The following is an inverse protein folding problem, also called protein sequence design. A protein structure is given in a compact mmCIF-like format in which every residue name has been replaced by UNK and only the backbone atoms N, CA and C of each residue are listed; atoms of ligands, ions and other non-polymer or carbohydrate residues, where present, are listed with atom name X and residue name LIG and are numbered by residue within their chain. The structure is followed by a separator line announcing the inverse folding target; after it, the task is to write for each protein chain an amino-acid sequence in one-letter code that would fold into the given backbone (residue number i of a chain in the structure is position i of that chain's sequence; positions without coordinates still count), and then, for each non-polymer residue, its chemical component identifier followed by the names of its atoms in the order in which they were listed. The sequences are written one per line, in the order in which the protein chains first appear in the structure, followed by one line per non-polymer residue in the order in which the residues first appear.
data_IF_776775902658
#
_entry.id   IF_776775902658
#
_cell.length_a   1.000
_cell.length_b   1.000
_cell.length_c   1.000
_cell.angle_alpha   90.00
_cell.angle_beta   90.00
_cell.angle_gamma   90.00
#
_symmetry.space_group_name_H-M   'P 1'
#
loop_
_entity.id
_entity.type
_entity.pdbx_description
1 polymer ?
#
# COMPACT_ATOMS: atom_id res chain seq x y z
N UNK A 1 18.82 -11.57 1.56
CA UNK A 1 18.11 -11.20 1.06
C UNK A 1 17.43 -10.34 1.22
N UNK A 2 17.55 -9.80 1.33
CA UNK A 2 16.27 -9.77 1.30
C UNK A 2 15.63 -9.09 1.48
N UNK A 3 15.70 -8.52 1.42
CA UNK A 3 14.58 -7.78 1.93
C UNK A 3 13.76 -7.64 2.32
N UNK A 4 13.40 -7.74 1.98
CA UNK A 4 12.56 -7.39 2.35
C UNK A 4 11.25 -7.57 2.52
N UNK A 5 11.46 -8.54 3.10
CA UNK A 5 10.12 -8.48 3.81
C UNK A 5 9.63 -6.96 4.33
N UNK A 6 10.45 -6.17 3.80
CA UNK A 6 10.10 -4.61 4.21
C UNK A 6 9.12 -4.18 3.22
N UNK A 7 9.05 -5.43 2.12
CA UNK A 7 8.75 -4.79 0.75
C UNK A 7 7.23 -5.79 1.06
N UNK A 8 7.04 -6.19 1.71
CA UNK A 8 5.83 -7.23 2.05
C UNK A 8 4.66 -6.08 1.37
N UNK A 9 4.18 -7.38 0.60
CA UNK A 9 3.28 -7.13 -0.62
C UNK A 9 1.56 -7.30 0.54
N UNK A 10 1.69 -5.79 1.31
CA UNK A 10 0.59 -6.04 1.80
C UNK A 10 -0.60 -5.20 0.97
N UNK A 11 -1.61 -5.28 1.20
CA UNK A 11 -2.85 -4.63 0.50
C UNK A 11 -3.48 -3.91 1.82
N UNK A 12 -3.54 -2.21 1.68
CA UNK A 12 -4.04 -1.67 2.30
C UNK A 12 -4.92 -0.82 1.92
N UNK A 13 -5.56 -0.55 2.86
CA UNK A 13 -7.11 0.48 2.84
C UNK A 13 -6.26 2.03 2.39
N UNK A 14 -7.28 2.79 1.97
CA UNK A 14 -6.93 4.45 1.91
C UNK A 14 -6.19 5.18 3.03
N UNK A 15 -6.98 4.85 4.48
CA UNK A 15 -6.34 5.21 5.34
C UNK A 15 -4.94 4.83 5.84
N UNK A 16 -5.00 3.36 5.94
CA UNK A 16 -3.87 2.92 6.36
C UNK A 16 -2.93 3.48 5.32
N UNK A 17 -2.83 3.62 3.99
CA UNK A 17 -1.93 4.62 3.22
C UNK A 17 -1.51 5.65 3.71
N UNK A 18 -2.63 6.15 4.20
CA UNK A 18 -2.08 7.98 4.47
C UNK A 18 -1.41 7.62 5.65
N UNK A 19 -1.69 6.79 6.94
CA UNK A 19 -0.90 6.68 8.20
C UNK A 19 0.16 6.63 8.08
N UNK A 20 0.45 5.24 7.47
CA UNK A 20 1.62 4.83 7.15
C UNK A 20 2.89 5.51 6.62
N UNK A 21 2.58 6.28 5.59
CA UNK A 21 3.05 7.25 4.94
C UNK A 21 3.70 8.75 5.94
N UNK A 22 2.66 9.34 6.78
CA UNK A 22 2.34 9.90 7.95
C UNK A 22 3.38 9.94 8.56
N UNK A 23 3.56 8.77 9.16
CA UNK A 23 4.56 7.89 9.72
C UNK A 23 5.77 8.16 9.64
N UNK A 24 5.78 7.51 8.38
CA UNK A 24 7.46 7.63 7.93
C UNK A 24 7.89 8.76 7.33
N UNK A 25 7.41 9.63 6.98
CA UNK A 25 7.90 11.25 7.25
C UNK A 25 7.34 12.12 8.56
N UNK A 26 7.13 11.02 9.49
CA UNK A 26 7.50 12.05 11.48
C UNK A 26 6.44 12.85 11.81
N UNK A 27 5.48 12.90 10.63
CA UNK A 27 4.30 13.95 11.08
C UNK A 27 3.55 13.31 12.01
N UNK A 28 2.84 14.24 12.95
CA UNK A 28 1.59 14.41 13.83
C UNK A 28 1.03 14.62 13.32
N UNK A 29 -0.63 14.18 13.87
CA UNK A 29 -1.73 14.39 12.82
C UNK A 29 -1.89 16.03 12.89
N UNK A 30 -1.83 16.68 13.68
CA UNK A 30 -1.70 18.31 13.62
C UNK A 30 -1.02 18.49 12.46
N UNK A 31 0.60 17.91 12.17
CA UNK A 31 1.36 18.51 10.76
C UNK A 31 0.55 18.33 9.87
N UNK A 32 -0.19 17.13 9.41
CA UNK A 32 -0.75 16.68 8.27
C UNK A 32 -1.47 17.37 8.06
N UNK A 33 -2.84 17.40 9.50
CA UNK A 33 -3.66 18.25 8.64
C UNK A 33 -3.64 19.91 8.53
N UNK A 34 -2.31 20.78 9.04
CA UNK A 34 -2.51 22.14 9.20
C UNK A 34 -2.98 22.43 9.22
N UNK A 35 -3.58 23.91 8.27
CA UNK A 35 -4.31 24.79 8.64
C UNK A 35 -5.43 24.86 7.86
N UNK A 36 -5.34 23.46 7.09
CA UNK A 36 -7.04 23.09 6.41
C UNK A 36 -7.99 22.06 6.68
N UNK A 37 -7.71 21.18 7.63
CA UNK A 37 -8.75 20.30 8.36
C UNK A 37 -7.91 19.87 9.77
N UNK A 38 -8.83 19.76 10.92
CA UNK A 38 -8.35 19.57 12.25
C UNK A 38 -7.69 17.98 12.07
N UNK A 39 -6.72 17.59 12.95
CA UNK A 39 -6.45 16.77 13.20
C UNK A 39 -7.20 15.47 13.61
N UNK A 40 -8.46 15.63 14.15
CA UNK A 40 -9.49 14.45 14.39
C UNK A 40 -10.04 13.83 13.11
N UNK A 41 -10.26 15.30 12.03
CA UNK A 41 -10.42 14.49 10.93
C UNK A 41 -9.49 13.83 9.87
N UNK A 42 -8.21 14.12 10.25
CA UNK A 42 -7.71 13.44 9.71
C UNK A 42 -7.54 11.96 10.12
N UNK A 43 -7.76 11.81 11.72
CA UNK A 43 -8.00 10.83 12.18
C UNK A 43 -8.85 9.59 11.95
N UNK A 44 -9.96 10.09 11.18
CA UNK A 44 -11.58 9.43 10.92
C UNK A 44 -11.03 9.26 9.60
N UNK A 45 -10.22 9.81 8.73
CA UNK A 45 -10.15 9.26 7.42
C UNK A 45 -8.67 8.08 7.49
N UNK A 46 -7.61 8.30 8.96
CA UNK A 46 -7.11 7.18 8.70
C UNK A 46 -7.83 5.59 9.00
N UNK A 47 -9.08 6.08 9.85
CA UNK A 47 -9.19 4.93 10.18
C UNK A 47 -10.44 4.03 9.30
N UNK A 48 -10.98 5.09 8.41
CA UNK A 48 -11.81 4.18 7.07
C UNK A 48 -13.15 4.62 8.16
N UNK A 49 -13.38 5.98 8.82
CA UNK A 49 -14.61 5.94 9.54
C UNK A 49 -14.78 7.15 8.75
N UNK A 50 -14.18 8.24 7.19
CA UNK A 50 -14.67 9.29 6.93
C UNK A 50 -14.44 9.08 5.77
N UNK A 51 -14.50 9.41 4.20
CA UNK A 51 -14.50 9.22 3.32
C UNK A 51 -13.70 10.64 2.77
N UNK A 52 -12.34 11.32 2.63
CA UNK A 52 -12.69 12.23 1.93
C UNK A 52 -12.94 12.49 0.50
N UNK A 53 -12.94 13.97 0.66
CA UNK A 53 -13.16 14.68 -0.84
C UNK A 53 -11.84 14.87 -1.49
N UNK A 54 -12.40 14.85 -3.10
CA UNK A 54 -11.56 14.67 -3.95
C UNK A 54 -10.23 16.05 -3.53
N UNK A 55 -11.07 17.06 -3.23
CA UNK A 55 -9.33 18.15 -2.63
C UNK A 55 -9.24 17.64 -1.45
N UNK A 56 -9.50 17.15 -0.25
CA UNK A 56 -8.74 16.43 0.39
C UNK A 56 -7.36 15.78 0.39
N UNK A 57 -8.02 14.55 -0.65
CA UNK A 57 -6.90 13.67 -1.13
C UNK A 57 -5.95 14.81 -2.15
N UNK A 58 -5.86 15.24 -2.43
CA UNK A 58 -4.79 16.13 -3.78
C UNK A 58 -4.51 17.08 -2.44
N UNK A 59 -4.86 17.21 -1.75
CA UNK A 59 -4.04 18.18 -0.35
C UNK A 59 -2.91 17.09 0.17
N UNK A 60 -3.75 15.79 1.02
CA UNK A 60 -3.03 14.71 1.62
C UNK A 60 -1.78 14.30 0.52
N UNK A 61 -2.21 14.15 -0.74
CA UNK A 61 -1.38 13.05 -1.76
C UNK A 61 -0.19 14.27 -1.99
N UNK A 62 -0.05 15.69 -2.45
CA UNK A 62 0.94 17.11 -1.85
C UNK A 62 1.31 16.70 -0.73
N UNK A 63 1.06 16.63 0.14
CA UNK A 63 1.62 16.78 1.61
C UNK A 63 2.40 15.67 2.04
N UNK A 64 1.79 14.49 1.79
CA UNK A 64 2.40 12.78 1.63
C UNK A 64 3.67 12.62 0.70
N UNK A 65 3.62 13.41 -0.57
CA UNK A 65 4.24 12.79 -1.82
C UNK A 65 3.63 11.74 -2.25
N UNK A 66 3.06 11.09 -1.93
CA UNK A 66 2.63 9.60 -3.18
C UNK A 66 1.99 10.60 -3.83
N UNK A 67 1.25 9.68 -5.55
CA UNK A 67 -0.35 10.23 -5.97
C UNK A 67 -1.24 10.23 -5.87
N UNK A 68 -2.54 10.60 -6.04
CA UNK A 68 -3.83 10.27 -5.89
C UNK A 68 -4.25 8.71 -6.58
N UNK A 69 -3.23 8.38 -7.34
CA UNK A 69 -3.85 7.49 -7.76
C UNK A 69 -3.10 6.21 -6.68
N UNK A 70 -1.91 6.56 -6.40
CA UNK A 70 -1.40 5.25 -5.64
C UNK A 70 -2.63 5.27 -4.52
N UNK A 71 -2.87 6.65 -3.87
CA UNK A 71 -3.66 6.61 -2.75
C UNK A 71 -4.86 5.63 -2.73
N UNK A 72 -5.65 5.76 -3.77
CA UNK A 72 -6.73 5.32 -4.49
C UNK A 72 -7.00 3.83 -5.16
N UNK A 73 -5.69 3.84 -5.34
CA UNK A 73 -5.76 2.10 -5.85
C UNK A 73 -6.66 1.08 -5.09
N UNK A 74 -7.52 0.21 -5.53
CA UNK A 74 -8.31 -0.30 -4.75
C UNK A 74 -7.33 -1.62 -4.19
N UNK A 75 -8.37 -2.10 -3.14
CA UNK A 75 -7.62 -3.40 -2.80
C UNK A 75 -7.27 -4.69 -4.08
N UNK A 76 -8.68 -4.76 -4.42
CA UNK A 76 -8.72 -5.87 -5.33
C UNK A 76 -7.34 -5.55 -7.06
N UNK A 77 -7.13 -4.25 -7.16
CA UNK A 77 -5.47 -3.88 -7.56
C UNK A 77 -4.48 -4.41 -7.32
N UNK A 78 -4.39 -3.94 -6.52
CA UNK A 78 -3.25 -4.11 -5.46
C UNK A 78 -2.46 -5.61 -5.23
N UNK A 79 -3.92 -6.49 -5.18
CA UNK A 79 -3.92 -8.40 -4.79
C UNK A 79 -3.22 -8.49 -6.30
N UNK A 80 -4.24 -7.76 -7.70
CA UNK A 80 -3.25 -8.35 -8.74
C UNK A 80 -2.17 -7.63 -9.03
N UNK A 81 -1.77 -6.95 -8.53
CA UNK A 81 -0.24 -6.53 -8.76
C UNK A 81 0.53 -7.69 -7.99
N UNK A 82 0.40 -7.92 -6.71
CA UNK A 82 1.06 -8.71 -5.76
C UNK A 82 1.12 -10.18 -6.49
N UNK A 83 -0.14 -10.90 -7.04
CA UNK A 83 -0.39 -12.07 -7.53
C UNK A 83 0.93 -11.90 -8.89
N UNK A 84 0.93 -10.96 -9.68
CA UNK A 84 1.67 -10.94 -11.09
C UNK A 84 3.47 -10.83 -10.64
N UNK A 85 3.18 -10.33 -9.25
CA UNK A 85 5.02 -10.26 -8.96
C UNK A 85 5.29 -11.71 -8.62
N UNK A 86 4.45 -12.36 -7.63
CA UNK A 86 4.37 -13.69 -7.22
C UNK A 86 5.03 -14.45 -8.88
N UNK A 87 3.61 -14.21 -9.39
CA UNK A 87 4.23 -15.06 -10.77
C UNK A 87 5.45 -14.83 -11.52
N UNK A 88 5.32 -13.60 -11.73
CA UNK A 88 7.21 -13.09 -12.23
C UNK A 88 8.21 -13.97 -11.56
N UNK A 89 8.21 -14.18 -10.31
CA UNK A 89 9.17 -14.81 -9.54
C UNK A 89 9.37 -16.03 -9.19
N UNK A 90 8.49 -16.68 -9.44
CA UNK A 90 7.88 -18.49 -10.00
C UNK A 90 9.18 -18.47 -11.12
N UNK A 91 8.04 -17.55 -12.01
CA UNK A 91 9.14 -18.31 -13.40
C UNK A 91 10.31 -17.52 -13.70
N UNK A 92 11.02 -16.87 -12.57
CA UNK A 92 12.64 -16.54 -12.83
C UNK A 92 12.78 -18.11 -12.13
N UNK A 93 12.61 -18.06 -11.28
CA UNK A 93 12.76 -19.44 -10.03
C UNK A 93 12.62 -20.73 -10.68
N UNK A 94 12.00 -21.03 -11.71
CA UNK A 94 11.57 -22.14 -12.72
C UNK A 94 12.92 -22.08 -13.52
N UNK A 95 12.83 -21.00 -14.50
CA UNK A 95 14.50 -20.82 -15.55
C UNK A 95 15.19 -21.25 -14.81
N UNK A 96 15.65 -20.91 -13.25
CA UNK A 96 16.67 -20.94 -13.03
C UNK A 96 16.81 -22.79 -12.51
N UNK A 97 15.76 -23.35 -12.54
CA UNK A 97 15.88 -25.10 -12.25
C UNK A 97 15.51 -24.57 -10.62
N UNK A 98 15.51 -23.93 -9.76
CA UNK A 98 15.19 -23.53 -8.21
C UNK A 98 13.74 -23.96 -8.15
N UNK A 99 13.06 -25.20 -8.08
CA UNK A 99 11.61 -25.73 -8.22
C UNK A 99 10.83 -25.44 -6.73
N UNK A 100 11.93 -25.76 -5.70
CA UNK A 100 11.63 -25.25 -4.44
C UNK A 100 11.20 -24.05 -3.81
N UNK A 101 11.57 -22.68 -4.50
CA UNK A 101 11.64 -20.91 -4.07
C UNK A 101 10.80 -20.97 -4.63
N UNK A 102 10.35 -22.17 -6.42
CA UNK A 102 9.51 -21.49 -7.22
C UNK A 102 7.64 -22.25 -6.96
N UNK A 103 8.10 -23.07 -5.90
CA UNK A 103 6.58 -23.62 -5.02
C UNK A 103 6.61 -22.56 -4.44
N UNK A 104 7.06 -21.80 -3.58
CA UNK A 104 6.63 -20.85 -2.53
C UNK A 104 6.11 -19.69 -3.47
N UNK A 105 6.50 -19.25 -4.52
CA UNK A 105 6.01 -18.14 -4.97
C UNK A 105 4.66 -18.64 -5.50
N UNK A 106 4.66 -19.47 -6.30
CA UNK A 106 3.15 -20.19 -6.69
C UNK A 106 2.23 -19.93 -5.50
N UNK A 107 2.79 -20.88 -4.56
CA UNK A 107 1.71 -20.68 -3.52
C UNK A 107 1.09 -19.20 -3.25
N UNK A 108 2.16 -18.47 -2.76
CA UNK A 108 1.77 -17.15 -2.62
C UNK A 108 0.61 -16.40 -3.73
N UNK A 109 1.10 -16.36 -4.68
CA UNK A 109 0.16 -16.02 -6.00
C UNK A 109 -0.70 -16.99 -5.57
N UNK A 110 -1.47 -17.88 -5.41
CA UNK A 110 -2.35 -18.49 -5.39
C UNK A 110 -3.16 -17.55 -4.01
N UNK A 111 -2.71 -17.13 -3.40
CA UNK A 111 -3.39 -16.56 -2.10
C UNK A 111 -4.18 -15.52 -2.20
N UNK A 112 -3.36 -14.59 -3.22
CA UNK A 112 -3.92 -13.56 -3.81
C UNK A 112 -4.48 -13.61 -4.91
N UNK A 113 -5.20 -14.20 -5.58
CA UNK A 113 -5.44 -14.88 -6.54
C UNK A 113 -6.88 -14.98 -6.23
N UNK A 114 -7.56 -15.03 -4.78
CA UNK A 114 -8.75 -15.33 -4.37
C UNK A 114 -9.05 -14.03 -4.35
#
# INVERSE_FOLDING_TARGET
MWVKEDYVMEILTLGEKIKRRRKELEMTLKDLAGDRITPGQISLVESGRSNPSMDLLEYLANSLQPSVEYLLESEETQAEKICIYYEQMADTYILYGDYLSAEIYIENALYYAE
#
